data_IF_719124656719
#
_entry.id   IF_719124656719
#
_cell.length_a   1.000
_cell.length_b   1.000
_cell.length_c   1.000
_cell.angle_alpha   90.00
_cell.angle_beta   90.00
_cell.angle_gamma   90.00
#
_symmetry.space_group_name_H-M   'P 1'
#
loop_
_entity.id
_entity.type
_entity.pdbx_description
1 polymer ?
#
# COMPACT_ATOMS: atom_id res chain seq x y z
N UNK A 1 4.94 29.80 71.39
CA UNK A 1 5.09 31.45 71.10
C UNK A 1 5.29 31.70 69.81
N UNK A 2 3.87 31.88 69.31
CA UNK A 2 3.25 32.36 69.33
C UNK A 2 2.50 31.49 67.73
N UNK A 3 1.07 30.71 67.71
CA UNK A 3 -0.21 30.75 67.82
C UNK A 3 -0.88 31.05 66.62
N UNK A 4 -2.18 30.65 66.50
CA UNK A 4 -3.19 31.18 66.01
C UNK A 4 -3.62 31.74 64.42
N UNK A 5 -3.84 31.24 63.33
CA UNK A 5 -5.45 30.02 63.59
C UNK A 5 -5.47 29.81 62.32
N UNK A 6 -6.57 28.64 62.33
CA UNK A 6 -7.00 27.75 61.51
C UNK A 6 -9.05 28.46 61.64
N UNK A 7 -9.61 28.81 60.58
CA UNK A 7 -11.03 27.87 60.74
C UNK A 7 -11.32 27.12 59.22
N UNK A 8 -11.59 25.65 59.92
CA UNK A 8 -12.94 25.07 60.39
C UNK A 8 -13.14 25.12 58.97
N UNK A 9 -13.57 23.75 58.68
CA UNK A 9 -15.01 22.93 57.76
C UNK A 9 -16.18 23.42 58.08
N UNK A 10 -16.92 23.15 56.93
CA UNK A 10 -18.42 23.29 56.93
C UNK A 10 -19.40 22.35 56.24
N UNK A 11 -19.70 21.24 56.93
CA UNK A 11 -20.72 20.34 56.11
C UNK A 11 -21.44 20.37 55.83
N UNK A 12 -21.82 20.41 54.27
CA UNK A 12 -23.24 20.10 53.83
C UNK A 12 -23.41 18.96 53.43
N UNK A 13 -24.18 18.78 54.31
CA UNK A 13 -25.29 17.29 54.30
C UNK A 13 -26.74 17.97 54.05
N UNK A 14 -27.19 17.80 52.47
CA UNK A 14 -28.79 17.65 52.54
C UNK A 14 -29.22 16.44 52.13
N UNK A 15 -29.49 15.25 52.80
CA UNK A 15 -30.92 15.23 52.98
C UNK A 15 -31.55 14.73 51.65
N UNK A 16 -31.47 13.34 51.11
CA UNK A 16 -32.33 12.38 50.87
C UNK A 16 -33.65 12.71 51.40
N UNK A 17 -34.81 12.91 50.37
CA UNK A 17 -36.13 12.78 50.56
C UNK A 17 -36.61 12.35 49.79
N UNK A 18 -37.57 10.88 49.85
CA UNK A 18 -38.12 10.32 48.38
C UNK A 18 -39.47 10.84 48.50
N UNK A 19 -39.32 10.96 46.76
CA UNK A 19 -40.91 10.72 46.15
C UNK A 19 -40.57 10.33 45.03
N UNK A 20 -41.48 9.66 44.36
CA UNK A 20 -41.62 8.72 42.70
C UNK A 20 -42.35 10.07 42.35
N UNK A 21 -41.48 10.21 40.47
CA UNK A 21 -42.50 9.83 39.65
C UNK A 21 -41.43 9.98 38.37
N UNK A 22 -42.20 8.77 37.51
CA UNK A 22 -41.79 8.26 36.25
C UNK A 22 -41.89 9.19 35.17
N UNK A 23 -40.91 9.89 34.68
CA UNK A 23 -40.69 10.27 33.33
C UNK A 23 -39.85 9.98 32.47
N UNK A 24 -38.73 9.17 32.44
CA UNK A 24 -37.88 9.06 31.19
C UNK A 24 -37.42 7.49 31.10
N UNK A 25 -38.57 6.64 31.25
CA UNK A 25 -38.50 5.28 31.37
C UNK A 25 -39.59 4.73 29.88
N UNK A 26 -40.26 6.02 29.33
CA UNK A 26 -41.05 5.50 28.15
C UNK A 26 -41.05 5.74 26.38
N UNK A 27 -39.86 6.48 26.64
CA UNK A 27 -39.43 6.69 25.52
C UNK A 27 -38.56 5.70 24.63
N UNK A 28 -38.20 4.88 25.58
CA UNK A 28 -37.06 3.15 25.19
C UNK A 28 -37.66 1.97 24.69
N UNK A 29 -39.02 1.87 24.80
CA UNK A 29 -40.20 0.99 24.51
C UNK A 29 -41.02 1.38 23.11
N UNK A 30 -40.97 2.86 22.32
CA UNK A 30 -41.33 2.96 21.16
C UNK A 30 -41.24 3.78 20.03
N UNK A 31 -40.07 3.24 19.93
CA UNK A 31 -38.99 3.48 18.53
C UNK A 31 -39.04 1.83 17.78
N UNK A 32 -39.77 2.08 16.84
CA UNK A 32 -39.53 0.59 16.45
C UNK A 32 -37.97 0.57 15.43
N UNK A 33 -37.48 -0.79 15.41
CA UNK A 33 -36.38 -1.29 15.22
C UNK A 33 -36.47 -0.42 13.68
N UNK A 34 -35.31 0.94 13.75
CA UNK A 34 -34.57 1.15 13.10
C UNK A 34 -33.68 0.00 11.83
N UNK A 35 -34.07 -0.30 10.85
CA UNK A 35 -33.48 -1.37 10.20
C UNK A 35 -32.12 -0.83 10.20
N UNK A 36 -31.15 -1.63 10.21
CA UNK A 36 -29.69 -1.28 10.46
C UNK A 36 -29.58 -1.17 8.45
N UNK A 37 -29.24 -0.05 8.86
CA UNK A 37 -28.96 0.94 7.77
C UNK A 37 -27.87 -0.41 6.24
N UNK A 38 -28.39 -1.27 6.01
CA UNK A 38 -27.76 -2.02 5.08
C UNK A 38 -26.82 -1.15 4.11
N UNK A 39 -25.12 -1.80 4.40
CA UNK A 39 -24.03 -1.74 3.55
C UNK A 39 -24.23 -1.11 2.38
N UNK A 40 -23.56 0.16 1.71
CA UNK A 40 -24.45 0.63 0.31
C UNK A 40 -24.02 -0.34 -0.77
N UNK A 41 -25.45 -1.14 -1.01
CA UNK A 41 -25.05 -1.60 -2.17
C UNK A 41 -24.24 -1.27 -3.51
N UNK A 42 -24.57 0.28 -3.40
CA UNK A 42 -24.05 1.17 -4.66
C UNK A 42 -22.10 1.11 -4.37
N UNK A 43 -21.62 0.63 -3.55
CA UNK A 43 -20.45 0.93 -3.33
C UNK A 43 -19.78 -0.51 -3.97
N UNK A 44 -20.38 -2.01 -3.58
CA UNK A 44 -20.32 -3.14 -4.13
C UNK A 44 -20.58 -3.28 -5.32
N UNK A 45 -21.56 -2.64 -6.30
CA UNK A 45 -21.80 -2.74 -7.37
C UNK A 45 -20.89 -1.74 -7.92
N UNK A 46 -20.15 -1.01 -7.85
CA UNK A 46 -19.28 -0.05 -8.20
C UNK A 46 -17.75 -0.76 -8.43
N UNK A 47 -17.44 -1.02 -7.11
CA UNK A 47 -16.56 -2.28 -6.86
C UNK A 47 -16.19 -3.63 -8.04
N UNK A 48 -17.06 -3.80 -8.38
CA UNK A 48 -17.67 -5.30 -9.12
C UNK A 48 -17.65 -4.55 -10.88
N UNK A 49 -18.06 -3.22 -11.13
CA UNK A 49 -17.93 -2.93 -12.26
C UNK A 49 -16.54 -2.78 -12.78
N UNK A 50 -15.92 -1.93 -11.75
CA UNK A 50 -14.41 -1.48 -11.85
C UNK A 50 -13.72 -3.05 -12.21
N UNK A 51 -13.62 -3.76 -11.59
CA UNK A 51 -13.01 -5.09 -11.78
C UNK A 51 -13.30 -5.89 -13.00
N UNK A 52 -14.94 -5.59 -13.30
CA UNK A 52 -15.41 -5.66 -14.93
C UNK A 52 -14.76 -5.08 -15.65
N UNK A 53 -14.68 -4.12 -15.72
CA UNK A 53 -14.01 -3.00 -16.79
C UNK A 53 -12.55 -3.44 -16.99
N UNK A 54 -11.64 -3.50 -15.59
CA UNK A 54 -10.16 -3.94 -16.04
C UNK A 54 -10.21 -4.92 -16.68
N UNK A 55 -10.36 -6.49 -16.29
CA UNK A 55 -10.68 -7.51 -16.90
C UNK A 55 -11.13 -7.12 -18.29
N UNK A 56 -12.06 -6.53 -18.95
CA UNK A 56 -12.24 -6.64 -20.26
C UNK A 56 -11.43 -5.79 -20.96
N UNK A 57 -10.71 -4.69 -20.62
CA UNK A 57 -9.73 -3.98 -21.40
C UNK A 57 -8.64 -5.25 -21.14
N UNK A 58 -8.43 -5.76 -20.23
CA UNK A 58 -7.19 -6.92 -20.43
C UNK A 58 -7.29 -7.92 -21.07
N UNK A 59 -8.53 -8.45 -21.77
CA UNK A 59 -8.93 -9.40 -22.48
C UNK A 59 -8.93 -8.40 -24.25
N UNK A 60 -9.16 -7.07 -24.50
CA UNK A 60 -9.05 -6.39 -25.98
C UNK A 60 -7.62 -6.98 -26.11
N UNK A 61 -6.73 -6.20 -25.76
CA UNK A 61 -5.29 -6.14 -25.46
C UNK A 61 -4.97 -7.56 -25.94
N UNK A 62 -5.47 -8.86 -25.40
CA UNK A 62 -4.53 -10.01 -25.86
C UNK A 62 -5.58 -10.68 -26.98
N UNK A 63 -6.62 -9.92 -27.65
CA UNK A 63 -7.14 -10.31 -28.56
C UNK A 63 -6.86 -9.84 -29.88
N UNK A 64 -6.00 -8.94 -29.81
CA UNK A 64 -5.10 -8.69 -31.07
C UNK A 64 -4.22 -8.89 -31.83
N UNK A 65 -3.49 -10.38 -31.58
CA UNK A 65 -2.62 -11.14 -31.80
C UNK A 65 -2.85 -11.11 -33.28
N UNK A 66 -1.73 -10.92 -34.56
CA UNK A 66 -1.91 -10.80 -36.03
C UNK A 66 -2.01 -12.65 -36.42
N UNK A 67 -2.65 -13.17 -37.16
CA UNK A 67 -2.89 -14.42 -37.28
C UNK A 67 -1.49 -15.01 -37.68
N UNK A 68 -0.94 -15.87 -37.01
CA UNK A 68 -0.07 -16.86 -37.38
C UNK A 68 -0.02 -16.96 -38.84
N UNK A 69 1.32 -16.64 -39.34
CA UNK A 69 1.49 -17.96 -40.97
C UNK A 69 0.89 -19.02 -41.08
N UNK A 70 0.68 -19.61 -42.25
CA UNK A 70 0.86 -21.13 -42.51
C UNK A 70 1.93 -21.68 -42.23
N UNK A 71 2.63 -22.72 -41.51
CA UNK A 71 3.44 -23.48 -41.47
C UNK A 71 4.13 -23.79 -42.79
N UNK A 72 5.11 -23.29 -43.17
CA UNK A 72 6.36 -24.25 -44.18
C UNK A 72 6.72 -25.60 -43.64
N UNK A 73 6.46 -26.60 -45.01
CA UNK A 73 7.03 -27.80 -44.51
C UNK A 73 8.99 -27.87 -44.33
N UNK A 74 8.58 -29.29 -43.27
CA UNK A 74 9.95 -29.35 -42.72
C UNK A 74 11.18 -30.20 -44.18
N UNK A 75 12.29 -29.57 -43.79
CA UNK A 75 13.55 -30.15 -44.42
C UNK A 75 14.34 -31.21 -43.71
N UNK A 76 14.20 -32.32 -44.29
CA UNK A 76 15.08 -33.67 -43.56
C UNK A 76 16.81 -33.13 -44.13
N UNK A 77 17.39 -33.08 -42.76
CA UNK A 77 18.45 -33.74 -43.03
C UNK A 77 18.98 -35.03 -42.70
N UNK A 78 19.36 -35.70 -43.97
CA UNK A 78 20.23 -37.27 -43.80
C UNK A 78 21.77 -36.38 -44.38
N UNK A 79 22.75 -37.18 -43.39
CA UNK A 79 23.47 -37.55 -43.73
C UNK A 79 25.31 -36.98 -43.89
N UNK A 80 26.16 -37.56 -43.17
CA UNK A 80 27.36 -37.48 -43.29
C UNK A 80 27.73 -37.94 -41.93
N UNK A 81 28.66 -39.67 -42.64
CA UNK A 81 29.39 -39.65 -41.75
C UNK A 81 31.02 -39.51 -41.72
N UNK A 82 31.59 -40.50 -40.36
CA UNK A 82 32.58 -41.00 -39.99
C UNK A 82 33.85 -40.07 -40.91
N UNK A 83 35.20 -40.00 -39.86
CA UNK A 83 36.64 -40.26 -40.16
C UNK A 83 37.13 -40.87 -38.43
N UNK A 84 37.91 -41.78 -38.60
CA UNK A 84 38.54 -42.36 -37.49
C UNK A 84 40.28 -41.68 -37.59
N UNK A 85 40.72 -42.20 -36.76
CA UNK A 85 42.42 -42.21 -36.46
C UNK A 85 42.70 -41.20 -36.07
N UNK A 86 44.06 -41.34 -35.57
CA UNK A 86 45.16 -42.43 -34.86
C UNK A 86 45.88 -42.03 -33.66
N UNK A 87 46.31 -43.24 -33.09
CA UNK A 87 47.50 -43.67 -31.61
C UNK A 87 48.69 -42.86 -31.95
N UNK A 88 49.27 -41.96 -30.65
CA UNK A 88 50.27 -42.53 -30.41
C UNK A 88 51.06 -42.20 -29.21
N UNK A 89 51.30 -42.82 -27.99
CA UNK A 89 51.90 -42.91 -26.25
C UNK A 89 53.34 -42.70 -27.21
N UNK A 90 54.32 -42.57 -26.50
CA UNK A 90 54.10 -43.06 -24.86
C UNK A 90 55.60 -41.92 -24.19
N UNK A 91 55.00 -42.16 -22.62
CA UNK A 91 56.08 -41.12 -21.57
C UNK A 91 55.99 -40.36 -20.90
N UNK A 92 56.41 -40.43 -19.69
CA UNK A 92 56.38 -39.47 -18.94
C UNK A 92 55.83 -39.51 -17.46
N UNK A 93 55.64 -40.42 -16.69
CA UNK A 93 55.81 -40.44 -14.99
C UNK A 93 55.30 -39.13 -14.07
N UNK A 94 54.25 -39.02 -13.60
CA UNK A 94 53.82 -38.27 -12.47
C UNK A 94 53.00 -38.80 -11.83
N UNK A 95 52.76 -40.12 -11.87
CA UNK A 95 51.32 -40.93 -11.10
C UNK A 95 50.99 -40.85 -9.40
N UNK A 96 51.72 -40.41 -8.67
CA UNK A 96 51.51 -40.34 -7.51
C UNK A 96 50.55 -38.83 -6.52
N UNK A 97 51.07 -38.14 -7.33
CA UNK A 97 50.14 -36.90 -6.66
C UNK A 97 48.59 -36.07 -7.56
N UNK A 98 48.16 -36.57 -8.39
CA UNK A 98 47.10 -36.25 -9.08
C UNK A 98 45.55 -37.18 -8.89
N UNK A 99 45.66 -38.05 -8.05
CA UNK A 99 44.86 -39.03 -8.06
C UNK A 99 43.93 -38.28 -6.87
N UNK A 100 44.42 -37.72 -6.03
CA UNK A 100 43.06 -36.88 -4.65
C UNK A 100 42.40 -35.49 -5.43
N UNK A 101 43.16 -34.93 -6.52
CA UNK A 101 42.07 -34.05 -6.97
C UNK A 101 41.21 -34.30 -8.07
N UNK A 102 41.56 -35.49 -8.73
CA UNK A 102 40.56 -35.29 -9.79
C UNK A 102 39.80 -36.05 -9.29
N UNK A 103 38.83 -36.77 -8.56
CA UNK A 103 37.33 -37.11 -8.26
C UNK A 103 36.55 -36.23 -8.21
N UNK A 104 36.70 -34.97 -8.42
CA UNK A 104 35.72 -34.20 -8.47
C UNK A 104 36.11 -33.01 -9.34
N UNK A 105 35.56 -32.87 -10.28
CA UNK A 105 35.53 -31.69 -11.80
C UNK A 105 34.55 -30.48 -10.64
N UNK A 106 35.38 -29.16 -10.73
CA UNK A 106 34.86 -28.19 -9.39
C UNK A 106 33.57 -27.96 -10.85
N UNK A 107 32.56 -27.76 -9.69
CA UNK A 107 31.10 -28.04 -10.01
C UNK A 107 30.73 -26.80 -10.98
N UNK A 108 31.73 -25.61 -10.87
CA UNK A 108 31.66 -24.70 -11.88
C UNK A 108 31.92 -25.02 -13.70
N UNK A 109 33.03 -25.52 -13.81
CA UNK A 109 33.40 -25.92 -15.28
C UNK A 109 32.26 -26.70 -16.00
N UNK A 110 30.87 -27.18 -15.55
CA UNK A 110 29.95 -28.22 -16.51
C UNK A 110 29.23 -26.41 -16.54
N UNK A 111 28.69 -26.23 -15.82
CA UNK A 111 27.42 -24.96 -15.44
C UNK A 111 28.31 -23.90 -17.23
N UNK A 112 29.44 -23.56 -16.88
CA UNK A 112 29.63 -22.57 -18.39
C UNK A 112 29.35 -22.86 -19.27
N UNK A 113 30.18 -24.47 -19.83
CA UNK A 113 29.91 -25.38 -21.23
C UNK A 113 28.82 -25.01 -22.07
N UNK A 114 27.53 -25.65 -20.57
CA UNK A 114 26.15 -25.80 -21.06
C UNK A 114 25.67 -24.32 -20.95
N UNK A 115 26.03 -23.12 -20.73
CA UNK A 115 25.42 -21.75 -20.58
C UNK A 115 25.82 -21.53 -21.88
N UNK A 116 26.96 -21.67 -22.41
CA UNK A 116 27.80 -21.03 -24.08
C UNK A 116 26.95 -22.48 -24.94
N UNK A 117 26.13 -23.45 -24.43
CA UNK A 117 25.67 -23.87 -25.64
C UNK A 117 24.26 -23.84 -25.63
N UNK A 118 23.38 -23.40 -24.40
CA UNK A 118 21.91 -23.01 -24.70
C UNK A 118 21.78 -21.83 -25.34
N UNK A 119 22.70 -20.58 -24.70
CA UNK A 119 22.44 -18.96 -25.27
C UNK A 119 22.40 -18.85 -26.72
N UNK A 120 22.85 -19.91 -27.77
CA UNK A 120 22.93 -19.22 -29.07
C UNK A 120 21.37 -19.55 -29.68
N UNK A 121 21.08 -20.77 -28.62
CA UNK A 121 19.32 -21.50 -29.12
C UNK A 121 18.08 -20.53 -28.18
N UNK A 122 18.58 -20.11 -27.36
CA UNK A 122 17.62 -18.92 -26.58
C UNK A 122 17.74 -17.52 -26.95
N UNK A 123 18.83 -17.18 -27.57
CA UNK A 123 18.86 -15.98 -28.40
C UNK A 123 17.80 -16.19 -29.72
N UNK A 124 17.79 -17.45 -30.31
CA UNK A 124 17.23 -17.42 -31.41
C UNK A 124 15.84 -17.48 -30.82
N UNK A 125 15.64 -18.14 -30.25
CA UNK A 125 14.12 -18.75 -29.44
C UNK A 125 13.13 -17.35 -29.71
N UNK A 126 14.33 -16.40 -28.57
CA UNK A 126 13.90 -15.27 -28.07
C UNK A 126 13.65 -14.37 -29.70
N UNK A 127 14.90 -14.20 -30.71
CA UNK A 127 14.08 -13.48 -31.80
C UNK A 127 12.92 -14.51 -32.70
N UNK A 128 12.82 -15.14 -32.41
CA UNK A 128 11.58 -15.86 -33.44
C UNK A 128 10.30 -15.76 -32.74
N UNK A 129 10.10 -15.28 -31.42
CA UNK A 129 9.12 -15.35 -31.13
C UNK A 129 8.85 -13.79 -29.90
N UNK A 130 9.74 -13.15 -29.86
CA UNK A 130 10.29 -11.94 -29.05
C UNK A 130 9.98 -10.33 -29.52
N UNK A 131 8.35 -10.53 -29.80
CA UNK A 131 7.78 -8.75 -29.48
C UNK A 131 8.20 -8.39 -28.64
N UNK A 132 9.51 -7.42 -28.24
CA UNK A 132 9.63 -6.75 -27.24
C UNK A 132 8.78 -5.85 -27.37
N UNK A 133 7.86 -5.57 -26.48
CA UNK A 133 6.83 -4.42 -26.74
C UNK A 133 7.22 -3.14 -26.42
N UNK A 134 7.11 -2.26 -27.81
CA UNK A 134 8.05 -1.37 -27.61
C UNK A 134 8.16 -0.41 -26.52
N UNK A 135 8.63 0.20 -25.60
CA UNK A 135 8.82 0.75 -24.65
C UNK A 135 7.39 1.97 -24.08
N UNK A 136 7.35 2.45 -25.56
CA UNK A 136 5.96 3.21 -25.66
C UNK A 136 4.48 2.64 -25.34
N UNK A 137 4.41 1.40 -25.90
CA UNK A 137 3.24 0.15 -25.82
C UNK A 137 3.10 0.32 -23.68
N UNK A 138 4.20 0.36 -23.49
CA UNK A 138 4.40 -0.07 -21.92
C UNK A 138 3.48 1.24 -21.41
N UNK A 139 4.04 2.54 -22.02
CA UNK A 139 3.85 3.74 -21.39
C UNK A 139 2.60 4.49 -21.62
N UNK A 140 1.90 3.93 -22.53
CA UNK A 140 0.38 3.88 -23.19
C UNK A 140 -0.62 3.31 -22.63
N UNK A 141 -0.07 1.60 -22.30
CA UNK A 141 -0.83 0.89 -20.84
C UNK A 141 -0.54 1.94 -19.44
N UNK A 142 0.62 2.08 -18.88
CA UNK A 142 0.82 2.74 -17.87
C UNK A 142 -0.39 4.07 -17.82
N UNK A 143 -0.42 4.95 -18.85
CA UNK A 143 -1.18 6.35 -18.56
C UNK A 143 -2.87 5.80 -18.61
N UNK A 144 -3.16 4.97 -19.41
CA UNK A 144 -4.21 4.02 -19.30
C UNK A 144 -4.76 3.45 -18.30
N UNK A 145 -4.01 2.87 -17.45
CA UNK A 145 -4.36 2.47 -15.97
C UNK A 145 -4.74 3.53 -15.34
N UNK A 146 -3.38 4.54 -15.28
CA UNK A 146 -3.08 5.43 -14.59
C UNK A 146 -5.17 6.75 -14.48
N UNK A 147 -5.39 6.65 -15.66
CA UNK A 147 -6.56 7.24 -16.50
C UNK A 147 -7.47 6.88 -15.51
N UNK A 148 -8.04 5.31 -15.75
CA UNK A 148 -8.92 4.33 -14.76
C UNK A 148 -9.14 4.42 -13.85
N UNK A 149 -8.09 4.51 -13.09
CA UNK A 149 -7.99 4.98 -11.67
C UNK A 149 -8.09 6.36 -11.08
N UNK A 150 -8.24 6.87 -12.00
CA UNK A 150 -8.14 8.31 -11.50
C UNK A 150 -9.95 8.24 -11.55
N UNK A 151 -10.55 8.15 -12.55
CA UNK A 151 -11.80 8.02 -12.86
C UNK A 151 -12.09 7.78 -11.76
N UNK A 152 -11.88 6.15 -11.47
CA UNK A 152 -12.82 5.55 -10.54
C UNK A 152 -12.71 6.13 -9.25
N UNK A 153 -11.49 6.36 -8.99
CA UNK A 153 -10.93 7.31 -7.24
C UNK A 153 -11.97 8.74 -7.83
N UNK A 154 -12.12 9.29 -8.35
CA UNK A 154 -13.02 10.51 -8.73
C UNK A 154 -14.61 10.12 -8.48
N UNK A 155 -14.92 8.72 -8.84
CA UNK A 155 -16.36 8.46 -8.89
C UNK A 155 -16.67 8.30 -7.33
N UNK A 156 -15.60 7.39 -6.55
CA UNK A 156 -15.76 6.92 -5.28
C UNK A 156 -16.01 8.29 -4.73
N UNK A 157 -14.77 9.36 -4.53
CA UNK A 157 -14.63 10.41 -3.90
C UNK A 157 -16.22 11.30 -4.31
N UNK A 158 -16.67 11.39 -5.57
CA UNK A 158 -18.22 11.49 -5.35
C UNK A 158 -19.65 11.32 -5.13
N UNK A 159 -19.51 9.68 -5.26
CA UNK A 159 -20.53 8.56 -4.91
C UNK A 159 -20.42 8.13 -3.20
N UNK A 160 -19.67 7.96 -3.01
CA UNK A 160 -19.59 6.91 -1.73
C UNK A 160 -18.87 7.47 -0.87
N UNK A 161 -17.65 8.25 -0.79
CA UNK A 161 -16.87 9.15 0.10
C UNK A 161 -18.01 10.62 0.64
N UNK A 162 -18.15 10.11 2.12
CA UNK A 162 -18.36 11.48 2.55
C UNK A 162 -17.75 11.91 3.43
N UNK A 163 -17.28 12.89 3.10
CA UNK A 163 -16.31 13.58 3.77
C UNK A 163 -17.12 14.19 4.55
N UNK A 164 -17.43 13.62 5.77
CA UNK A 164 -18.07 14.17 7.19
C UNK A 164 -17.33 14.09 8.18
N UNK A 165 -16.59 14.94 8.86
CA UNK A 165 -15.99 15.54 10.18
C UNK A 165 -16.54 14.45 11.07
N UNK A 166 -16.03 13.40 11.55
CA UNK A 166 -16.83 12.69 12.88
C UNK A 166 -17.64 13.28 13.87
N UNK A 167 -19.09 13.08 13.63
CA UNK A 167 -19.42 13.54 15.62
C UNK A 167 -18.84 13.68 16.43
N UNK A 168 -18.52 14.06 17.68
CA UNK A 168 -17.62 14.41 19.05
C UNK A 168 -18.28 12.77 19.18
N UNK A 169 -17.19 12.06 20.14
CA UNK A 169 -17.63 10.24 20.53
C UNK A 169 -18.60 10.65 21.87
N UNK A 170 -19.41 9.99 21.37
CA UNK A 170 -20.44 9.70 22.90
C UNK A 170 -20.25 9.18 23.88
N UNK A 171 -18.72 9.67 24.81
CA UNK A 171 -18.62 8.68 26.27
C UNK A 171 -17.18 9.43 26.36
N UNK A 172 -16.71 8.89 27.70
CA UNK A 172 -15.73 8.90 27.96
C UNK A 172 -14.36 7.83 27.78
N UNK A 173 -14.47 7.43 26.20
CA UNK A 173 -13.49 6.97 25.55
C UNK A 173 -12.50 8.19 24.82
N UNK A 174 -11.27 8.01 25.80
CA UNK A 174 -10.22 8.96 25.65
C UNK A 174 -9.19 7.83 24.66
N UNK A 175 -9.34 7.60 23.84
CA UNK A 175 -8.32 7.17 22.69
C UNK A 175 -7.06 8.29 22.76
N UNK A 176 -5.93 7.68 22.98
CA UNK A 176 -4.99 8.32 23.36
C UNK A 176 -4.32 8.45 21.16
N UNK A 177 -3.98 9.40 20.84
CA UNK A 177 -4.01 9.26 19.47
C UNK A 177 -1.88 9.28 19.36
N UNK A 178 -1.64 9.60 20.56
CA UNK A 178 -0.17 9.28 20.28
C UNK A 178 0.28 7.85 20.92
N UNK A 179 -0.50 6.95 21.44
CA UNK A 179 -0.63 5.39 21.80
C UNK A 179 -1.23 4.46 20.58
N UNK A 180 -1.99 4.89 20.35
CA UNK A 180 -2.90 4.31 18.35
C UNK A 180 -1.70 4.65 17.14
N UNK A 181 -0.76 5.74 17.39
CA UNK A 181 0.35 5.64 16.82
C UNK A 181 1.27 5.08 17.08
N UNK A 182 1.98 4.90 17.82
CA UNK A 182 3.02 3.86 18.31
C UNK A 182 2.31 2.37 18.36
N UNK A 183 1.37 2.10 18.98
CA UNK A 183 1.22 0.79 19.12
C UNK A 183 0.21 0.20 18.34
N UNK A 184 -0.37 1.30 17.11
CA UNK A 184 -1.28 0.97 16.30
C UNK A 184 -1.22 0.19 15.32
N UNK A 185 0.20 0.05 14.93
CA UNK A 185 0.54 -0.70 13.51
C UNK A 185 -0.65 -1.76 12.51
N UNK A 186 -1.24 -2.37 13.31
CA UNK A 186 -1.85 -3.81 13.20
C UNK A 186 -2.89 -3.56 13.56
N UNK A 187 -3.98 -2.81 14.16
CA UNK A 187 -5.09 -2.60 14.54
C UNK A 187 -5.80 -2.16 13.27
N UNK A 188 -5.78 -1.99 12.47
CA UNK A 188 -6.75 -1.35 11.23
C UNK A 188 -7.34 -2.32 10.88
N UNK A 189 -7.75 -3.31 11.69
CA UNK A 189 -8.75 -4.70 11.09
C UNK A 189 -9.76 -5.08 12.66
N UNK A 190 -9.22 -3.75 13.81
CA UNK A 190 -9.54 -4.19 15.80
C UNK A 190 -11.67 -3.76 15.30
N UNK A 191 -11.89 -4.12 15.98
CA UNK A 191 -13.67 -3.93 15.95
C UNK A 191 -14.26 -2.33 16.44
N UNK A 192 -13.20 -2.24 17.07
CA UNK A 192 -12.67 -0.36 17.76
C UNK A 192 -12.52 0.57 16.59
N UNK A 193 -12.39 -0.10 15.37
CA UNK A 193 -11.79 0.48 13.93
C UNK A 193 -12.96 0.23 12.91
N UNK A 194 -13.85 1.77 12.79
CA UNK A 194 -14.82 1.25 11.57
C UNK A 194 -14.00 0.46 10.55
N UNK A 195 -14.95 -0.44 10.23
CA UNK A 195 -14.43 -1.35 9.18
C UNK A 195 -14.58 -0.43 7.55
N UNK A 196 -15.02 0.40 7.53
CA UNK A 196 -15.13 1.57 6.73
C UNK A 196 -13.59 2.47 6.29
N UNK A 197 -13.01 2.71 7.35
CA UNK A 197 -11.32 2.77 6.73
C UNK A 197 -10.63 2.40 6.68
N UNK A 198 -10.79 1.24 7.34
CA UNK A 198 -10.10 -0.29 6.58
C UNK A 198 -10.34 -0.05 5.07
N UNK A 199 -11.29 -0.45 4.49
CA UNK A 199 -11.82 -0.60 3.16
C UNK A 199 -11.41 0.27 2.70
N UNK A 200 -11.91 2.09 2.98
CA UNK A 200 -10.78 2.69 2.11
C UNK A 200 -10.25 3.10 2.29
N UNK A 201 -9.01 2.56 3.11
CA UNK A 201 -7.61 2.42 3.13
C UNK A 201 -7.39 1.78 1.75
N UNK A 202 -8.01 0.53 1.58
CA UNK A 202 -7.77 -0.98 1.04
C UNK A 202 -7.84 -0.28 -0.57
N UNK A 203 -8.99 0.14 -0.49
CA UNK A 203 -9.84 0.52 -2.32
C UNK A 203 -9.52 1.75 -3.02
N UNK A 204 -8.86 2.66 -2.12
CA UNK A 204 -8.75 3.74 -2.48
C UNK A 204 -7.68 5.19 -0.82
N UNK A 205 -6.72 4.27 -1.05
CA UNK A 205 -5.22 4.66 -0.70
C UNK A 205 -5.07 5.82 -0.30
N UNK A 206 -5.31 6.71 -1.82
CA UNK A 206 -4.79 7.83 -2.33
C UNK A 206 -5.71 8.97 -2.00
N UNK A 207 -6.84 8.82 -1.96
CA UNK A 207 -8.13 9.49 -2.01
C UNK A 207 -8.12 9.60 0.20
N UNK A 208 -8.10 8.74 1.00
CA UNK A 208 -8.22 8.76 2.43
C UNK A 208 -6.76 9.00 2.34
N UNK A 209 -5.46 9.05 2.04
CA UNK A 209 -5.06 9.57 2.67
C UNK A 209 -4.44 11.01 2.48
N UNK A 210 -5.73 11.31 1.09
CA UNK A 210 -5.33 13.10 0.63
C UNK A 210 -6.23 13.07 2.11
N UNK A 211 -7.08 12.71 2.16
CA UNK A 211 -8.20 13.53 3.67
C UNK A 211 -7.48 13.71 4.86
N UNK A 212 -6.40 11.82 5.36
CA UNK A 212 -6.08 12.76 6.19
C UNK A 212 -4.94 14.01 6.40
N UNK A 213 -4.54 14.02 5.01
CA UNK A 213 -3.41 15.24 4.66
C UNK A 213 -3.95 16.76 5.03
N UNK A 214 -5.43 16.57 4.75
CA UNK A 214 -6.05 17.42 4.77
C UNK A 214 -6.73 17.63 5.87
N UNK A 215 -7.46 16.95 6.48
CA UNK A 215 -7.69 16.75 8.01
C UNK A 215 -6.53 17.57 8.93
N UNK A 216 -5.03 16.70 8.82
CA UNK A 216 -3.94 17.34 9.74
C UNK A 216 -3.16 18.75 9.19
N UNK A 217 -3.89 19.36 8.06
CA UNK A 217 -3.96 20.87 7.83
C UNK A 217 -2.32 20.74 6.84
N UNK A 218 -2.01 19.86 6.84
CA UNK A 218 -0.59 19.99 5.44
C UNK A 218 -1.13 20.52 4.15
N UNK A 219 -2.51 20.38 3.41
CA UNK A 219 -2.43 20.50 2.14
C UNK A 219 -4.33 20.31 1.92
N UNK A 220 -4.78 20.86 0.84
CA UNK A 220 -6.22 20.95 0.56
C UNK A 220 -6.50 19.79 0.04
N UNK A 221 -7.47 18.91 0.42
CA UNK A 221 -7.83 17.34 -0.12
C UNK A 221 -7.84 17.28 -1.79
N UNK A 222 -7.51 18.05 -2.62
CA UNK A 222 -7.71 17.73 -3.95
C UNK A 222 -6.28 18.23 -4.62
N UNK A 223 -5.64 19.38 -3.61
CA UNK A 223 -4.06 18.93 -3.41
C UNK A 223 -3.35 17.69 -3.39
N UNK A 224 -3.53 17.46 -2.16
CA UNK A 224 -3.06 15.96 -1.83
C UNK A 224 -3.82 14.78 -2.91
N UNK A 225 -4.25 14.96 -3.10
CA UNK A 225 -4.81 13.67 -4.04
C UNK A 225 -4.06 13.91 -5.44
N UNK A 226 -4.01 15.23 -6.07
CA UNK A 226 -2.94 15.36 -6.93
C UNK A 226 -1.87 15.15 -7.11
N UNK A 227 -1.26 15.17 -5.57
CA UNK A 227 0.36 15.12 -5.62
C UNK A 227 0.52 13.01 -5.42
N UNK A 228 -0.31 12.67 -4.67
CA UNK A 228 -0.24 11.49 -4.79
C UNK A 228 -0.78 10.58 -5.81
N UNK A 229 -1.65 11.32 -6.75
CA UNK A 229 -1.56 10.56 -7.89
C UNK A 229 -0.41 11.08 -9.21
N UNK A 230 0.25 12.00 -9.26
CA UNK A 230 1.30 12.11 -9.81
C UNK A 230 2.04 11.08 -9.37
N UNK A 231 2.81 11.48 -8.05
CA UNK A 231 3.83 10.12 -7.17
C UNK A 231 3.36 8.81 -7.97
N UNK A 232 2.30 8.62 -7.92
CA UNK A 232 1.66 6.97 -8.52
C UNK A 232 2.16 7.04 -9.69
N UNK A 233 1.71 8.05 -10.98
CA UNK A 233 2.08 7.87 -12.14
C UNK A 233 3.39 7.88 -12.20
N UNK A 234 4.01 8.32 -11.78
CA UNK A 234 5.70 7.86 -11.24
C UNK A 234 6.81 6.90 -10.82
N UNK A 235 5.51 6.38 -10.22
CA UNK A 235 6.12 5.06 -10.09
C UNK A 235 5.85 3.96 -10.67
N UNK A 236 4.71 4.03 -11.53
CA UNK A 236 4.20 3.31 -12.65
C UNK A 236 5.31 3.37 -13.49
N UNK A 237 5.78 4.77 -14.35
CA UNK A 237 6.49 5.24 -15.13
C UNK A 237 8.18 4.52 -14.75
N UNK A 238 8.53 4.17 -13.72
CA UNK A 238 9.57 4.03 -13.23
C UNK A 238 9.89 2.21 -12.91
N UNK A 239 8.66 2.03 -12.90
CA UNK A 239 8.83 0.37 -12.75
C UNK A 239 8.86 0.18 -13.98
N UNK A 240 8.12 0.32 -15.04
CA UNK A 240 8.51 0.00 -16.82
C UNK A 240 9.86 0.10 -16.83
N UNK A 241 10.83 1.44 -16.59
CA UNK A 241 11.84 1.33 -16.98
C UNK A 241 12.87 0.48 -16.36
N UNK A 242 12.80 0.24 -15.22
CA UNK A 242 13.46 -0.46 -14.39
C UNK A 242 13.08 -2.25 -14.54
N UNK A 243 12.11 -2.60 -14.60
CA UNK A 243 11.04 -4.19 -14.87
C UNK A 243 11.80 -4.26 -16.50
N UNK A 244 11.67 -3.09 -17.54
CA UNK A 244 11.98 -3.57 -18.49
C UNK A 244 14.10 -3.75 -18.89
N UNK A 245 14.83 -3.09 -17.98
CA UNK A 245 16.10 -3.37 -17.68
C UNK A 245 16.04 -4.52 -16.97
N UNK A 246 15.81 -4.83 -16.35
CA UNK A 246 16.28 -6.05 -15.16
C UNK A 246 15.39 -7.52 -15.25
N UNK A 247 14.18 -7.20 -15.79
CA UNK A 247 13.29 -8.60 -15.77
C UNK A 247 13.67 -9.48 -17.00
N UNK A 248 14.47 -8.63 -17.82
CA UNK A 248 15.27 -9.67 -18.88
C UNK A 248 16.46 -10.27 -18.42
N UNK A 249 17.45 -9.78 -17.80
CA UNK A 249 18.65 -10.46 -17.46
C UNK A 249 17.74 -11.25 -15.83
N UNK A 250 17.22 -11.10 -14.87
CA UNK A 250 16.40 -12.21 -13.90
C UNK A 250 15.43 -12.48 -14.01
N UNK A 251 15.22 -13.28 -14.96
CA UNK A 251 13.94 -14.10 -15.21
C UNK A 251 14.06 -15.07 -14.81
N UNK A 252 15.06 -15.92 -14.65
CA UNK A 252 15.80 -17.22 -14.09
C UNK A 252 15.84 -17.61 -12.84
N UNK A 253 16.01 -16.76 -11.75
CA UNK A 253 16.18 -16.76 -9.99
C UNK A 253 15.79 -16.42 -9.11
N UNK A 254 14.37 -15.77 -9.07
CA UNK A 254 14.08 -15.23 -7.98
C UNK A 254 12.41 -15.37 -8.36
N UNK A 255 11.23 -15.91 -6.99
CA UNK A 255 10.43 -16.17 -7.12
C UNK A 255 9.26 -14.61 -6.80
N UNK A 256 8.48 -14.53 -7.77
CA UNK A 256 7.16 -13.33 -8.22
C UNK A 256 6.78 -12.67 -6.84
N UNK A 257 7.12 -13.46 -5.58
CA UNK A 257 6.21 -12.85 -4.64
C UNK A 257 7.33 -11.81 -3.74
N UNK A 258 8.82 -11.55 -3.87
CA UNK A 258 9.07 -10.15 -3.91
C UNK A 258 8.80 -8.96 -4.80
N UNK A 259 8.57 -9.24 -5.80
CA UNK A 259 7.79 -8.23 -6.88
C UNK A 259 6.97 -8.22 -6.89
N UNK A 260 5.76 -8.57 -6.21
CA UNK A 260 4.50 -8.21 -5.45
C UNK A 260 4.21 -7.30 -4.75
N UNK A 261 5.43 -7.35 -3.90
CA UNK A 261 5.51 -6.48 -2.45
C UNK A 261 6.25 -5.11 -2.40
N UNK A 262 6.97 -5.09 -3.40
CA UNK A 262 7.31 -3.72 -3.96
C UNK A 262 6.41 -2.45 -4.64
N UNK A 263 5.28 -2.97 -4.70
CA UNK A 263 3.92 -2.32 -5.79
C UNK A 263 3.78 -1.05 -5.05
N UNK A 264 3.84 -0.42 -4.10
CA UNK A 264 3.71 0.69 -3.39
C UNK A 264 5.28 0.75 -4.34
N UNK A 265 5.27 1.81 -5.09
CA UNK A 265 6.62 2.29 -5.64
C UNK A 265 6.99 3.52 -4.82
N UNK A 266 8.70 3.32 -5.06
CA UNK A 266 10.04 3.69 -4.04
C UNK A 266 9.30 5.24 -4.22
N UNK A 267 8.81 6.13 -4.66
CA UNK A 267 8.75 7.26 -4.43
C UNK A 267 7.14 7.92 -3.81
N UNK A 268 6.37 6.27 -4.08
CA UNK A 268 5.22 6.67 -2.66
C UNK A 268 5.79 6.26 -1.29
N UNK A 269 6.23 5.16 -0.99
CA UNK A 269 6.98 5.32 -0.20
C UNK A 269 7.75 6.68 1.03
N UNK A 270 8.39 7.21 0.15
CA UNK A 270 9.17 8.34 -0.05
C UNK A 270 8.29 9.06 0.53
N UNK A 271 7.43 9.77 -0.19
CA UNK A 271 6.07 10.60 0.28
C UNK A 271 5.57 10.29 1.63
N UNK A 272 5.05 8.81 1.34
CA UNK A 272 4.05 9.04 2.55
C UNK A 272 5.38 9.01 3.65
N UNK A 273 6.56 8.56 4.11
CA UNK A 273 7.36 8.45 4.75
C UNK A 273 7.79 9.79 5.60
N UNK A 274 7.78 10.38 4.90
CA UNK A 274 8.14 12.13 4.45
C UNK A 274 6.83 12.94 5.73
N UNK A 275 5.76 12.60 5.30
CA UNK A 275 4.37 13.08 5.87
C UNK A 275 3.91 12.60 6.72
N UNK A 276 4.32 11.13 6.99
CA UNK A 276 4.17 10.18 8.38
C UNK A 276 5.29 10.89 9.63
N UNK A 277 6.62 11.02 8.86
CA UNK A 277 7.52 12.20 10.09
C UNK A 277 7.08 13.38 10.64
N UNK A 278 5.84 14.05 9.53
CA UNK A 278 5.14 15.40 9.91
C UNK A 278 4.52 15.49 11.04
N UNK A 279 3.69 13.88 10.80
CA UNK A 279 3.05 13.91 11.31
C UNK A 279 3.31 13.29 13.04
N UNK A 280 4.48 12.46 13.32
CA UNK A 280 5.14 12.69 14.36
C UNK A 280 5.53 13.71 14.86
N UNK A 281 5.79 15.01 14.52
CA UNK A 281 6.30 16.28 15.06
C UNK A 281 4.99 17.10 15.02
N UNK A 282 4.00 16.58 14.51
CA UNK A 282 2.90 17.15 14.99
C UNK A 282 2.14 16.55 16.79
N UNK A 283 2.60 15.58 16.58
CA UNK A 283 2.17 14.77 17.76
C UNK A 283 3.01 15.02 18.98
N UNK A 284 4.27 15.87 18.64
CA UNK A 284 5.40 15.84 19.54
C UNK A 284 5.49 14.48 20.11
N UNK A 285 5.78 13.41 19.09
CA UNK A 285 6.07 12.54 19.04
C UNK A 285 8.06 12.30 18.81
N UNK A 286 9.16 11.19 19.23
CA UNK A 286 9.51 11.60 18.82
C UNK A 286 10.03 11.09 17.46
N UNK A 287 11.05 11.90 16.24
CA UNK A 287 10.24 12.12 15.03
C UNK A 287 12.04 12.29 14.34
N UNK A 288 12.17 11.77 12.99
CA UNK A 288 13.74 12.01 12.32
C UNK A 288 14.67 11.56 13.02
N UNK A 289 14.65 10.31 14.07
CA UNK A 289 15.41 9.52 14.40
C UNK A 289 15.78 8.41 13.24
N UNK A 290 16.98 7.57 13.33
CA UNK A 290 17.00 6.47 11.97
C UNK A 290 16.24 5.40 12.65
N UNK A 291 15.83 4.95 13.80
CA UNK A 291 15.22 4.24 14.18
C UNK A 291 13.89 4.33 14.00
N UNK A 292 13.12 5.24 14.22
CA UNK A 292 11.78 5.77 13.65
C UNK A 292 11.41 5.63 12.33
N UNK A 293 12.90 6.21 11.21
CA UNK A 293 12.68 6.16 10.04
C UNK A 293 12.29 5.02 9.30
N UNK A 294 13.26 3.90 9.62
CA UNK A 294 13.36 3.20 9.55
C UNK A 294 11.90 1.90 9.45
N UNK A 295 11.93 2.20 10.91
CA UNK A 295 10.53 1.27 11.10
C UNK A 295 9.24 1.99 10.19
N UNK A 296 8.78 3.58 10.35
CA UNK A 296 8.22 3.95 9.39
C UNK A 296 8.16 3.42 7.90
N UNK A 297 9.40 2.89 7.40
CA UNK A 297 9.92 2.89 6.24
C UNK A 297 9.13 1.41 5.84
N UNK A 298 9.53 0.21 6.92
CA UNK A 298 9.39 -1.18 7.14
C UNK A 298 8.30 -1.13 6.73
N UNK A 299 7.47 -0.25 7.50
CA UNK A 299 5.39 -0.67 7.91
C UNK A 299 5.00 -0.18 7.13
N UNK A 300 5.34 1.13 6.03
CA UNK A 300 4.74 1.81 5.22
C UNK A 300 5.26 0.64 3.65
N UNK A 301 6.31 0.36 3.45
CA UNK A 301 6.50 -0.77 2.55
C UNK A 301 5.71 -2.47 2.59
N UNK A 302 6.00 -2.77 3.86
CA UNK A 302 5.35 -4.27 4.16
C UNK A 302 3.39 -4.00 4.39
N UNK A 303 2.80 -2.97 5.02
CA UNK A 303 1.51 -2.60 4.70
C UNK A 303 1.00 -1.33 4.63
N UNK A 304 0.93 -0.92 3.21
CA UNK A 304 0.90 0.39 3.08
C UNK A 304 -0.52 0.84 3.28
N UNK A 305 -1.62 -0.38 3.07
CA UNK A 305 -2.87 0.17 3.87
C UNK A 305 -3.30 0.37 5.28
N UNK A 306 -2.41 -0.33 5.88
CA UNK A 306 -2.67 -0.44 7.18
C UNK A 306 -1.77 0.97 8.08
N UNK A 307 -0.75 1.44 6.82
CA UNK A 307 -0.40 2.57 7.24
C UNK A 307 -1.16 3.98 7.27
N UNK A 308 -1.95 3.97 5.61
CA UNK A 308 -3.23 4.93 5.78
C UNK A 308 -4.24 4.78 6.67
N UNK A 309 -4.63 3.50 6.97
CA UNK A 309 -5.66 3.57 8.11
C UNK A 309 -4.86 4.19 9.65
N UNK A 310 -4.23 3.65 9.78
CA UNK A 310 -3.44 4.11 11.18
C UNK A 310 -4.10 5.45 10.79
N UNK A 311 -2.61 6.17 9.95
CA UNK A 311 -2.26 8.11 9.95
C UNK A 311 -4.10 8.48 10.12
N UNK A 312 -5.21 7.79 8.95
CA UNK A 312 -6.42 8.49 9.26
C UNK A 312 -7.28 8.37 10.75
N UNK A 313 -6.65 7.36 11.26
CA UNK A 313 -7.31 7.30 12.74
C UNK A 313 -7.05 8.10 13.92
N UNK A 314 -5.72 7.90 13.71
CA UNK A 314 -4.90 9.09 14.60
C UNK A 314 -5.26 10.84 14.40
N UNK A 315 -5.34 11.09 13.00
CA UNK A 315 -5.49 12.20 13.11
C UNK A 315 -6.97 12.38 13.36
N UNK A 316 -7.89 11.57 12.85
CA UNK A 316 -9.54 11.49 13.61
C UNK A 316 -9.56 11.29 14.82
N UNK A 317 -8.54 10.74 15.63
CA UNK A 317 -8.95 10.64 17.50
C UNK A 317 -8.04 12.26 17.44
N UNK A 318 -7.21 12.98 17.77
CA UNK A 318 -6.72 14.59 17.59
C UNK A 318 -7.63 15.48 17.43
N UNK A 319 -8.97 15.13 16.26
CA UNK A 319 -9.44 16.14 15.77
C UNK A 319 -10.82 15.75 17.09
N UNK A 320 -10.79 14.93 17.38
CA UNK A 320 -12.15 14.45 18.32
C UNK A 320 -11.76 15.17 19.69
N UNK A 321 -10.64 14.99 20.60
CA UNK A 321 -9.92 15.25 21.36
C UNK A 321 -9.97 16.72 21.10
N UNK A 322 -9.60 17.58 20.34
CA UNK A 322 -9.57 18.74 19.99
C UNK A 322 -10.85 19.44 20.02
N UNK A 323 -11.98 18.82 19.61
CA UNK A 323 -13.28 19.21 19.85
C UNK A 323 -13.59 19.34 21.14
N UNK A 324 -13.64 18.14 22.21
CA UNK A 324 -13.71 17.81 23.15
C UNK A 324 -13.35 18.52 24.49
N UNK A 325 -12.29 19.61 23.97
CA UNK A 325 -11.48 20.83 24.69
C UNK A 325 -12.45 22.13 24.97
N UNK A 326 -13.61 22.11 24.69
CA UNK A 326 -14.61 23.08 24.17
C UNK A 326 -14.44 24.77 24.01
N UNK A 327 -13.47 24.56 23.04
CA UNK A 327 -13.29 26.18 22.11
C UNK A 327 -14.90 26.03 21.32
N UNK A 328 -15.53 26.43 21.75
CA UNK A 328 -16.68 27.29 20.39
C UNK A 328 -16.14 26.93 19.06
N UNK A 329 -16.07 25.96 18.30
CA UNK A 329 -15.78 26.26 16.57
C UNK A 329 -16.72 27.21 15.76
N UNK A 330 -16.15 28.77 16.16
CA UNK A 330 -16.54 29.02 14.73
C UNK A 330 -16.36 28.42 13.66
N UNK A 331 -17.65 28.21 12.72
CA UNK A 331 -18.08 27.58 11.93
C UNK A 331 -17.14 27.60 11.14
N UNK A 332 -16.66 26.01 10.91
CA UNK A 332 -15.21 26.37 9.68
C UNK A 332 -15.96 26.36 8.90
N UNK A 333 -15.76 27.79 8.09
CA UNK A 333 -15.70 27.80 6.49
C UNK A 333 -15.11 27.60 5.86
N UNK A 334 -15.00 26.11 5.07
CA UNK A 334 -14.37 26.07 3.94
C UNK A 334 -13.57 27.06 2.92
N UNK A 335 -12.39 26.69 3.34
CA UNK A 335 -11.41 27.96 2.91
C UNK A 335 -10.74 28.47 3.90
N UNK A 336 -10.57 28.42 5.39
CA UNK A 336 -10.22 28.91 6.62
C UNK A 336 -9.20 28.15 6.76
N UNK A 337 -7.40 28.96 6.50
CA UNK A 337 -6.30 28.34 6.48
C UNK A 337 -6.34 27.20 7.91
N UNK A 338 -5.49 26.35 7.91
CA UNK A 338 -5.21 25.33 8.58
C UNK A 338 -5.33 25.13 10.06
N UNK A 339 -5.93 24.66 10.84
CA UNK A 339 -6.08 24.20 12.07
C UNK A 339 -4.61 24.03 13.24
N UNK A 340 -4.49 25.51 13.65
CA UNK A 340 -3.07 25.21 14.64
C UNK A 340 -3.34 24.32 15.51
N UNK A 341 -1.99 23.03 15.40
CA UNK A 341 -2.18 22.19 16.12
C UNK A 341 -1.28 22.44 17.51
N UNK A 342 -0.85 23.25 18.20
CA UNK A 342 -0.34 23.69 19.37
C UNK A 342 -0.96 22.81 20.16
N UNK A 343 -1.07 21.55 21.13
CA UNK A 343 -0.66 21.00 21.95
C UNK A 343 -0.26 20.87 23.17
#
# INVERSE_FOLDING_TARGET
>A
RDALSNPAHSPRQNLLGPDATPCVKLWKLMAPPLPLAAPPRRAAALLACGFFLLEAAARDVRGRSPGLPPELPASDPRGGAASESDELSPDGDLTLHRNLTAAFPPPMGIGIRTVKRVLPTFSQAVDANGHVEPYGAWVRTALLSWLIWMVLALSVARFCYDYEVPPPPDGDSKADPKETFEMGHFNCCSEETSWGVCICAFCCPALRWADTADLAGFMPLWSAFGLVSMVGLLNCLSHGALAWGMYQTILLLYPHVLLAWGLWGFFSTCLMLYYRQHLRRKFGLVFGSWETCISDFCFIFWCPWCAVAQEALVVRQAYEVKMQRGRPQRRFRRGQPGVDWDV
#
